data_IF_768808766982
#
_entry.id   IF_768808766982
#
_cell.length_a   1.000
_cell.length_b   1.000
_cell.length_c   1.000
_cell.angle_alpha   90.00
_cell.angle_beta   90.00
_cell.angle_gamma   90.00
#
_symmetry.space_group_name_H-M   'P 1'
#
loop_
_entity.id
_entity.type
_entity.pdbx_description
1 polymer ?
#
# COMPACT_ATOMS: atom_id res chain seq x y z
N UNK A 1 2.80 -2.86 35.96
CA UNK A 1 3.17 -1.16 35.69
C UNK A 1 2.29 -0.31 35.97
N UNK A 2 1.95 0.56 36.74
CA UNK A 2 1.23 1.49 36.65
C UNK A 2 0.83 2.41 36.00
N UNK A 3 -0.49 3.05 35.06
CA UNK A 3 -0.35 4.04 34.01
C UNK A 3 0.09 5.11 34.26
N UNK A 4 0.81 5.66 33.63
CA UNK A 4 1.14 7.14 33.84
C UNK A 4 0.36 7.82 33.18
N UNK A 5 -0.71 9.09 34.06
CA UNK A 5 -1.64 10.00 34.52
C UNK A 5 -1.08 10.70 33.24
N UNK A 6 -2.15 11.43 32.15
CA UNK A 6 -1.89 12.74 31.29
C UNK A 6 -0.73 14.09 31.89
N UNK A 7 -0.91 14.14 33.58
CA UNK A 7 -0.29 15.33 34.08
C UNK A 7 1.20 15.37 34.06
N UNK A 8 1.35 13.82 33.55
CA UNK A 8 3.08 13.20 34.05
C UNK A 8 3.94 13.45 32.66
N UNK A 9 2.95 13.39 31.98
CA UNK A 9 3.16 13.25 30.25
C UNK A 9 3.60 15.36 29.50
N UNK A 10 3.05 16.41 30.85
CA UNK A 10 3.36 17.55 30.70
C UNK A 10 4.86 17.96 31.52
N UNK A 11 4.37 17.17 32.58
CA UNK A 11 5.85 17.14 33.22
C UNK A 11 7.69 16.83 32.62
N UNK A 12 6.95 15.85 31.77
CA UNK A 12 7.72 15.29 30.85
C UNK A 12 8.24 15.86 30.08
N UNK A 13 7.63 16.76 29.08
CA UNK A 13 7.78 17.87 27.99
C UNK A 13 8.56 18.69 28.74
N UNK A 14 7.88 19.45 29.76
CA UNK A 14 8.31 20.86 30.59
C UNK A 14 9.86 20.23 30.90
N UNK A 15 10.14 19.36 31.97
CA UNK A 15 11.62 18.99 32.00
C UNK A 15 12.42 19.06 30.57
N UNK A 16 12.13 17.91 29.74
CA UNK A 16 12.97 18.02 28.64
C UNK A 16 13.05 19.34 27.98
N UNK A 17 12.01 20.47 27.89
CA UNK A 17 12.92 21.99 27.78
C UNK A 17 13.66 22.38 28.60
N UNK A 18 13.18 22.52 30.06
CA UNK A 18 14.19 22.95 31.00
C UNK A 18 15.38 22.07 30.90
N UNK A 19 15.48 21.33 30.61
CA UNK A 19 16.82 20.69 30.63
C UNK A 19 17.48 20.89 29.45
N UNK A 20 17.13 21.45 28.11
CA UNK A 20 17.55 21.56 27.14
C UNK A 20 18.10 22.98 26.91
N UNK A 21 17.34 23.62 27.98
CA UNK A 21 17.97 25.53 27.97
C UNK A 21 18.66 25.42 28.97
N UNK A 22 19.12 24.15 29.90
CA UNK A 22 19.91 23.92 30.85
C UNK A 22 21.08 23.82 30.39
N UNK A 23 21.29 22.93 29.49
CA UNK A 23 22.98 21.90 29.26
C UNK A 23 22.97 22.13 27.84
N UNK A 24 22.88 23.28 26.76
CA UNK A 24 22.76 23.56 25.37
C UNK A 24 23.72 22.43 25.04
N UNK A 25 24.69 21.95 25.50
CA UNK A 25 26.43 22.01 24.69
C UNK A 25 27.04 20.59 25.46
N UNK A 26 26.50 20.14 26.68
CA UNK A 26 26.65 19.13 27.55
C UNK A 26 26.82 17.57 26.65
N UNK A 27 27.56 17.12 25.82
CA UNK A 27 27.39 16.01 25.18
C UNK A 27 27.15 15.12 26.20
N UNK A 28 27.66 15.09 27.19
CA UNK A 28 27.72 13.87 28.21
C UNK A 28 26.63 13.82 28.83
N UNK A 29 25.60 14.64 29.28
CA UNK A 29 24.83 14.92 29.84
C UNK A 29 23.85 14.19 28.74
N UNK A 30 23.51 14.61 27.45
CA UNK A 30 22.54 14.26 26.50
C UNK A 30 22.96 12.71 25.93
N UNK A 31 24.26 12.33 26.15
CA UNK A 31 24.41 10.76 26.08
C UNK A 31 24.06 9.55 26.94
N UNK A 32 23.60 9.94 28.10
CA UNK A 32 23.23 9.34 29.43
C UNK A 32 21.48 9.88 29.25
N UNK A 33 21.26 10.62 29.27
CA UNK A 33 20.17 11.53 29.45
C UNK A 33 18.62 10.80 28.19
N UNK A 34 19.24 11.20 27.13
CA UNK A 34 18.88 10.89 25.82
C UNK A 34 18.08 9.52 25.78
N UNK A 35 18.75 8.28 26.25
CA UNK A 35 17.91 7.03 26.08
C UNK A 35 17.35 6.71 27.03
N UNK A 36 17.17 7.40 27.90
CA UNK A 36 16.07 7.28 29.28
C UNK A 36 14.65 8.06 29.00
N UNK A 37 15.19 9.68 28.21
CA UNK A 37 13.65 10.26 27.88
C UNK A 37 13.18 9.57 26.68
N UNK A 38 14.04 8.60 25.65
CA UNK A 38 13.32 8.13 24.49
C UNK A 38 12.84 6.96 25.04
N UNK A 39 12.99 6.09 26.11
CA UNK A 39 12.58 5.02 27.10
C UNK A 39 10.85 5.27 27.58
N UNK A 40 11.18 7.01 28.24
CA UNK A 40 9.84 7.14 28.20
C UNK A 40 8.35 7.37 27.68
N UNK A 41 9.35 8.36 26.49
CA UNK A 41 8.50 8.51 25.28
C UNK A 41 8.00 7.24 24.76
N UNK A 42 8.53 6.29 24.17
CA UNK A 42 8.03 4.71 24.22
C UNK A 42 7.45 4.23 25.50
N UNK A 43 7.10 4.21 26.76
CA UNK A 43 6.47 3.65 27.86
C UNK A 43 5.03 4.35 27.28
N UNK A 44 5.28 5.67 27.17
CA UNK A 44 3.76 6.46 26.75
C UNK A 44 3.22 6.09 25.72
N UNK A 45 4.22 6.37 24.27
CA UNK A 45 3.37 5.30 23.34
C UNK A 45 2.77 3.91 23.21
N UNK A 46 3.71 3.35 24.06
CA UNK A 46 2.98 1.78 24.46
C UNK A 46 1.38 2.04 25.08
N UNK A 47 1.36 2.82 26.14
CA UNK A 47 0.36 3.10 26.30
C UNK A 47 -1.57 3.14 25.58
N UNK A 48 -1.03 3.17 24.46
CA UNK A 48 -2.42 3.41 23.26
C UNK A 48 -3.33 4.48 23.52
N UNK A 49 -2.82 5.31 24.52
CA UNK A 49 -4.02 6.80 24.53
C UNK A 49 -3.06 7.63 23.70
N UNK A 50 -3.98 8.28 23.11
CA UNK A 50 -3.87 9.62 21.88
C UNK A 50 -3.23 11.02 22.80
N UNK A 51 -3.38 10.70 24.15
CA UNK A 51 -3.11 12.12 24.89
C UNK A 51 -1.35 11.22 25.71
N UNK A 52 -0.93 10.61 25.67
CA UNK A 52 0.33 10.03 26.03
C UNK A 52 0.78 9.89 24.83
N UNK A 53 0.51 9.88 23.41
CA UNK A 53 0.90 9.51 21.86
C UNK A 53 1.15 11.32 21.75
N UNK A 54 0.17 11.85 22.18
CA UNK A 54 0.38 13.68 21.81
C UNK A 54 2.17 14.10 22.41
N UNK A 55 1.82 13.89 24.16
CA UNK A 55 2.56 14.36 24.71
C UNK A 55 4.32 13.66 24.71
N UNK A 56 4.09 12.37 23.93
CA UNK A 56 5.82 11.66 23.96
C UNK A 56 6.25 12.48 22.49
N UNK A 57 4.79 12.35 21.27
CA UNK A 57 5.49 13.27 20.23
C UNK A 57 6.40 14.60 20.41
N UNK A 58 5.24 15.83 21.55
CA UNK A 58 6.07 16.77 21.52
C UNK A 58 7.59 16.75 22.58
N UNK A 59 7.68 15.92 23.07
CA UNK A 59 8.87 15.37 23.88
C UNK A 59 9.82 15.30 23.13
N UNK A 60 9.53 13.76 21.66
CA UNK A 60 10.60 13.75 20.33
C UNK A 60 10.44 15.15 19.96
N UNK A 61 10.17 15.83 19.65
CA UNK A 61 10.24 17.18 18.22
C UNK A 61 11.33 18.20 19.11
N UNK A 62 11.18 17.97 20.81
CA UNK A 62 12.12 18.58 21.61
C UNK A 62 13.82 17.46 21.26
N UNK A 63 13.78 16.58 21.71
CA UNK A 63 14.46 15.65 21.56
C UNK A 63 14.99 15.63 20.47
N UNK A 64 14.71 15.70 19.05
CA UNK A 64 15.16 15.43 17.99
C UNK A 64 16.37 16.05 17.65
N UNK A 65 16.37 17.28 17.74
CA UNK A 65 17.92 17.89 17.60
C UNK A 65 18.75 17.03 18.34
N UNK A 66 18.81 17.24 19.43
CA UNK A 66 20.12 16.30 20.25
C UNK A 66 19.78 15.18 19.76
N UNK A 67 19.13 14.28 19.58
CA UNK A 67 19.47 13.09 19.28
C UNK A 67 20.10 12.49 17.90
N UNK A 68 19.87 13.28 16.99
CA UNK A 68 20.60 13.56 15.41
C UNK A 68 21.91 13.92 16.33
N UNK A 69 22.42 14.76 16.77
CA UNK A 69 23.56 15.54 17.10
C UNK A 69 24.46 14.40 17.98
N UNK A 70 23.96 13.67 18.93
CA UNK A 70 24.22 13.08 20.09
C UNK A 70 24.40 11.69 19.47
N UNK A 71 25.18 11.35 18.21
CA UNK A 71 24.52 9.37 17.80
C UNK A 71 23.41 8.75 18.74
N UNK A 72 22.44 9.39 18.95
CA UNK A 72 21.29 8.34 19.14
C UNK A 72 21.33 7.16 18.29
N UNK A 73 20.88 5.99 17.86
CA UNK A 73 20.43 4.63 17.13
C UNK A 73 19.84 5.59 16.63
N UNK A 74 19.41 5.90 15.17
CA UNK A 74 18.69 6.64 14.13
C UNK A 74 17.07 5.57 13.90
N UNK A 75 17.42 4.61 14.16
CA UNK A 75 16.15 3.51 14.17
C UNK A 75 15.05 3.60 15.25
N UNK A 76 15.46 4.09 16.48
CA UNK A 76 14.64 4.15 17.41
C UNK A 76 13.92 5.30 17.76
N UNK A 77 14.77 6.67 17.32
CA UNK A 77 13.98 7.61 16.89
C UNK A 77 13.03 7.34 15.88
N UNK A 78 13.05 6.71 14.85
CA UNK A 78 12.37 6.42 13.70
C UNK A 78 10.95 5.66 14.54
N UNK A 79 11.75 5.01 14.95
CA UNK A 79 10.31 3.64 15.41
C UNK A 79 9.22 4.47 16.50
N UNK A 80 9.99 5.63 17.29
CA UNK A 80 8.89 6.30 18.22
C UNK A 80 8.16 6.94 17.13
N UNK A 81 8.82 7.48 16.30
CA UNK A 81 7.65 8.48 15.17
C UNK A 81 6.92 7.68 14.66
N UNK A 82 6.45 6.84 13.97
CA UNK A 82 5.35 5.58 13.25
C UNK A 82 4.40 5.42 14.37
N UNK A 83 5.39 4.87 15.54
CA UNK A 83 4.29 4.70 16.65
C UNK A 83 3.16 5.21 16.88
N UNK A 84 3.79 6.69 17.80
CA UNK A 84 3.13 8.09 17.85
C UNK A 84 2.48 8.68 17.08
N UNK A 85 2.73 8.07 15.75
CA UNK A 85 2.06 8.75 14.61
C UNK A 85 0.73 7.96 14.42
N UNK A 86 0.74 6.41 14.29
CA UNK A 86 0.03 5.39 14.44
C UNK A 86 -1.12 5.98 15.28
N UNK A 87 -0.63 5.73 16.46
CA UNK A 87 -1.70 5.90 18.07
C UNK A 87 -2.60 6.99 18.00
N UNK A 88 -1.97 7.95 17.04
CA UNK A 88 -2.87 9.34 16.83
C UNK A 88 -3.88 9.46 15.33
N UNK A 89 -3.13 8.89 14.51
CA UNK A 89 -4.19 8.09 13.41
C UNK A 89 -5.26 7.73 14.06
N UNK A 90 -4.90 6.63 14.88
CA UNK A 90 -6.30 5.57 15.11
C UNK A 90 -7.18 6.30 15.90
N UNK A 91 -7.13 6.39 16.83
CA UNK A 91 -8.15 8.16 17.43
C UNK A 91 -9.07 8.78 16.58
N UNK A 92 -8.63 9.06 15.84
CA UNK A 92 -9.57 9.67 15.10
C UNK A 92 -10.50 9.51 13.85
N UNK A 93 -9.81 7.61 13.58
CA UNK A 93 -10.61 7.40 12.65
C UNK A 93 -12.06 6.21 13.42
N UNK A 94 -11.95 6.38 14.86
CA UNK A 94 -13.39 5.82 15.61
C UNK A 94 -13.93 6.79 15.22
N UNK A 95 -14.10 7.78 15.16
CA UNK A 95 -15.32 8.94 15.41
C UNK A 95 -15.64 9.05 14.06
N UNK A 96 -15.23 8.70 13.24
CA UNK A 96 -16.09 9.14 11.82
C UNK A 96 -16.28 8.08 11.04
N UNK A 97 -16.16 6.84 11.76
CA UNK A 97 -16.95 5.71 11.08
C UNK A 97 -18.23 5.36 12.38
N UNK A 98 -18.58 6.12 13.58
CA UNK A 98 -19.88 6.15 13.80
C UNK A 98 -21.24 6.60 13.36
N UNK A 99 -21.30 5.87 12.72
CA UNK A 99 -22.84 6.10 12.33
C UNK A 99 -23.89 5.50 12.94
N UNK A 100 -23.83 5.63 14.20
CA UNK A 100 -24.62 5.17 15.72
C UNK A 100 -25.69 6.24 15.61
N UNK A 101 -27.09 6.05 14.55
CA UNK A 101 -28.23 6.40 14.93
C UNK A 101 -28.61 6.17 16.08
N UNK A 102 -28.76 6.90 17.43
CA UNK A 102 -29.01 6.24 18.57
C UNK A 102 -30.34 7.07 18.54
N UNK A 103 -31.47 6.11 17.70
CA UNK A 103 -33.11 6.29 18.06
C UNK A 103 -32.80 5.77 19.89
N UNK A 104 -33.35 6.62 20.59
CA UNK A 104 -33.21 5.77 21.78
C UNK A 104 -32.55 6.72 23.10
N UNK A 105 -33.96 7.29 23.66
CA UNK A 105 -34.25 7.99 24.93
C UNK A 105 -33.53 7.62 26.07
N UNK A 106 -33.33 8.14 27.06
CA UNK A 106 -32.88 7.72 28.44
C UNK A 106 -31.79 7.23 29.34
N UNK A 107 -31.18 7.58 29.66
CA UNK A 107 -30.75 7.50 30.82
C UNK A 107 -28.96 8.09 31.50
N UNK A 108 -28.96 8.97 32.45
CA UNK A 108 -28.12 9.68 33.62
C UNK A 108 -26.53 9.31 33.18
N UNK A 109 -26.06 10.50 33.64
CA UNK A 109 -25.30 10.95 34.34
C UNK A 109 -23.97 9.76 34.82
N UNK A 110 -23.39 10.10 33.81
CA UNK A 110 -21.62 8.99 34.60
C UNK A 110 -20.68 10.33 33.85
N UNK A 111 -20.31 11.07 34.70
CA UNK A 111 -18.90 12.09 34.73
C UNK A 111 -17.75 11.37 34.98
N UNK A 112 -17.52 10.45 33.63
CA UNK A 112 -16.77 9.70 33.22
C UNK A 112 -15.75 10.46 32.43
N UNK A 113 -14.36 10.81 33.16
CA UNK A 113 -13.77 11.41 32.36
C UNK A 113 -13.43 11.02 31.10
N UNK A 114 -14.03 11.93 29.99
CA UNK A 114 -13.91 11.72 28.91
C UNK A 114 -12.04 11.38 28.79
N UNK A 115 -11.68 10.34 27.73
CA UNK A 115 -10.28 10.21 27.35
C UNK A 115 -10.21 11.15 26.48
N UNK A 116 -9.17 12.41 27.01
CA UNK A 116 -9.02 13.31 26.09
C UNK A 116 -8.29 12.68 24.75
N UNK A 117 -9.43 12.54 23.98
CA UNK A 117 -9.00 12.39 22.14
C UNK A 117 -7.89 13.61 21.57
N UNK A 118 -6.97 12.71 20.74
CA UNK A 118 -5.80 13.85 20.30
C UNK A 118 -6.71 14.94 19.99
N UNK A 119 -5.95 16.30 19.62
CA UNK A 119 -6.48 17.02 19.45
C UNK A 119 -6.04 17.57 18.05
N UNK A 120 -7.20 18.40 17.27
CA UNK A 120 -6.81 18.64 15.86
C UNK A 120 -5.38 19.10 15.51
N UNK A 121 -4.47 19.56 16.67
CA UNK A 121 -2.63 20.21 16.79
C UNK A 121 -2.24 19.18 16.92
N UNK A 122 -2.62 17.96 17.74
CA UNK A 122 -1.33 16.71 17.65
C UNK A 122 -1.29 15.73 15.95
N UNK A 123 -2.66 15.57 15.52
CA UNK A 123 -2.98 15.43 14.33
C UNK A 123 -1.77 16.03 13.07
N UNK A 124 -2.07 17.65 13.38
CA UNK A 124 -1.16 18.27 12.70
C UNK A 124 0.00 17.89 12.99
N UNK A 125 0.84 18.02 14.50
CA UNK A 125 2.38 18.27 14.48
C UNK A 125 2.57 16.62 14.35
N UNK A 126 1.78 15.75 14.03
CA UNK A 126 2.37 14.05 13.34
C UNK A 126 2.23 14.12 12.27
N UNK A 127 1.87 15.15 11.46
CA UNK A 127 1.75 15.14 9.98
C UNK A 127 2.85 15.91 9.76
N UNK A 128 3.21 16.91 9.94
CA UNK A 128 4.20 18.18 10.23
C UNK A 128 5.83 16.64 9.97
N UNK A 129 5.29 16.22 11.50
CA UNK A 129 6.79 15.46 11.42
C UNK A 129 7.04 14.28 10.27
N UNK A 130 5.82 14.07 10.19
CA UNK A 130 6.08 12.64 9.12
C UNK A 130 6.59 13.04 7.73
N UNK A 131 5.75 14.53 7.08
CA UNK A 131 6.09 15.68 6.25
C UNK A 131 7.72 16.15 6.08
N UNK A 132 8.36 16.35 7.31
CA UNK A 132 9.96 16.90 7.52
C UNK A 132 10.48 15.49 6.95
N UNK A 133 10.16 14.33 7.63
CA UNK A 133 11.24 13.19 7.33
C UNK A 133 10.86 13.19 5.69
N UNK A 134 9.79 13.03 5.00
CA UNK A 134 10.27 12.53 4.17
C UNK A 134 10.95 14.11 3.05
N UNK A 135 10.41 15.06 3.21
CA UNK A 135 11.48 16.33 2.65
C UNK A 135 12.94 15.97 3.18
N UNK A 136 13.39 15.43 4.07
CA UNK A 136 14.87 14.49 3.85
C UNK A 136 15.07 13.27 3.83
N UNK A 137 14.93 12.67 3.62
CA UNK A 137 14.66 11.29 2.45
C UNK A 137 14.67 11.99 1.24
N UNK A 138 13.91 12.85 0.77
CA UNK A 138 13.80 13.24 -0.67
C UNK A 138 15.38 14.11 -0.99
N UNK A 139 15.87 15.28 0.10
CA UNK A 139 17.06 15.22 -0.21
C UNK A 139 18.03 14.47 0.15
N UNK A 140 18.08 13.43 0.44
CA UNK A 140 19.24 12.05 0.97
C UNK A 140 19.37 12.07 -0.60
N UNK A 141 17.49 10.91 -1.54
CA UNK A 141 17.94 10.58 -2.86
C UNK A 141 18.42 11.39 -3.52
N UNK A 142 18.15 12.95 -3.83
CA UNK A 142 18.56 13.69 -4.49
C UNK A 142 19.53 14.12 -4.74
N UNK A 143 20.40 14.19 -3.51
CA UNK A 143 22.01 14.43 -3.09
C UNK A 143 22.68 13.09 -3.59
N UNK A 144 22.09 11.96 -3.54
CA UNK A 144 22.75 11.04 -3.93
C UNK A 144 22.86 10.53 -5.53
N UNK A 145 22.22 11.30 -6.26
CA UNK A 145 22.13 11.46 -7.34
C UNK A 145 22.62 11.03 -8.81
N UNK A 146 24.30 10.27 -8.08
CA UNK A 146 25.10 9.90 -9.44
C UNK A 146 25.95 8.72 -9.09
N UNK A 147 25.50 8.67 -7.60
CA UNK A 147 26.48 7.17 -7.17
C UNK A 147 25.52 5.69 -6.92
N UNK A 148 25.76 4.74 -7.44
CA UNK A 148 25.39 3.46 -7.81
C UNK A 148 24.76 3.23 -6.00
N UNK A 149 23.54 3.67 -5.45
CA UNK A 149 23.28 3.37 -4.25
C UNK A 149 22.76 1.46 -3.95
N UNK A 150 23.33 1.24 -3.73
CA UNK A 150 23.19 -0.06 -3.20
C UNK A 150 22.65 -0.39 -1.66
N UNK A 151 22.39 0.94 -0.89
CA UNK A 151 21.46 1.10 0.07
C UNK A 151 19.92 1.87 -0.33
N UNK A 152 19.72 2.03 -1.36
CA UNK A 152 18.67 2.48 -2.05
C UNK A 152 17.04 1.52 -1.61
N UNK A 153 17.20 0.71 -2.18
CA UNK A 153 16.13 -0.22 -1.50
C UNK A 153 16.11 -0.29 -0.21
N UNK A 154 17.13 0.05 0.89
CA UNK A 154 16.60 -0.55 2.40
C UNK A 154 16.08 0.69 2.52
N UNK A 155 16.84 1.83 2.33
CA UNK A 155 16.31 3.02 2.50
C UNK A 155 15.17 3.04 2.30
N UNK A 156 14.27 2.97 1.44
CA UNK A 156 13.11 3.39 0.84
C UNK A 156 12.24 1.96 2.09
N UNK A 157 12.29 0.74 1.51
CA UNK A 157 12.27 0.01 2.59
C UNK A 157 11.47 0.60 4.17
N UNK A 158 12.51 0.59 4.56
CA UNK A 158 12.52 1.93 5.95
C UNK A 158 11.78 2.78 5.82
N UNK A 159 11.62 3.47 4.96
CA UNK A 159 10.57 4.79 4.94
C UNK A 159 9.09 4.55 4.24
N UNK A 160 8.56 2.87 4.20
CA UNK A 160 7.56 2.61 3.94
C UNK A 160 6.31 3.02 4.67
N UNK A 161 7.09 2.88 5.74
CA UNK A 161 5.52 2.61 7.09
C UNK A 161 5.72 4.07 7.25
N UNK A 162 6.43 5.25 6.90
CA UNK A 162 6.24 6.55 7.31
C UNK A 162 5.11 7.25 5.67
N UNK A 163 5.37 6.99 4.87
CA UNK A 163 4.23 6.52 2.91
C UNK A 163 2.93 6.50 3.80
N UNK A 164 2.82 5.16 4.59
CA UNK A 164 1.41 4.56 4.16
C UNK A 164 1.08 5.88 6.45
N UNK A 165 1.72 5.64 6.55
CA UNK A 165 0.88 6.85 7.20
C UNK A 165 0.35 8.37 6.98
N UNK A 166 1.50 8.95 6.16
CA UNK A 166 1.16 10.33 5.38
C UNK A 166 -0.25 10.46 4.72
N UNK A 167 -0.23 8.88 3.91
CA UNK A 167 -1.15 8.60 2.76
C UNK A 167 -2.76 8.43 3.87
N UNK A 168 -2.59 7.81 4.76
CA UNK A 168 -3.86 7.39 5.72
C UNK A 168 -3.87 8.67 6.63
N UNK A 169 -2.94 9.16 7.06
CA UNK A 169 -3.91 10.46 7.74
C UNK A 169 -4.24 11.45 6.39
N UNK A 170 -4.04 11.74 5.80
CA UNK A 170 -4.29 12.51 4.36
C UNK A 170 -5.79 11.70 3.71
N UNK A 171 -6.02 10.69 3.84
CA UNK A 171 -7.32 9.83 3.41
C UNK A 171 -8.05 10.02 4.77
N UNK A 172 -7.98 9.68 5.88
CA UNK A 172 -8.29 9.80 7.10
C UNK A 172 -9.04 10.63 7.63
N UNK A 173 -8.28 12.34 7.22
CA UNK A 173 -8.59 13.06 7.93
C UNK A 173 -8.78 14.55 6.49
N UNK A 174 -8.75 14.14 5.33
CA UNK A 174 -9.14 14.59 3.75
C UNK A 174 -9.95 16.65 3.94
N UNK A 175 -10.94 16.01 4.87
CA UNK A 175 -11.86 17.40 5.69
C UNK A 175 -11.67 18.30 6.53
N UNK A 176 -10.85 17.58 7.55
CA UNK A 176 -10.84 17.67 8.89
C UNK A 176 -9.67 18.76 9.03
N UNK A 177 -9.51 19.73 8.46
CA UNK A 177 -8.12 20.90 8.97
C UNK A 177 -7.15 20.50 8.57
N UNK A 178 -6.73 19.54 8.23
CA UNK A 178 -5.38 19.42 8.12
C UNK A 178 -4.30 20.49 7.70
N UNK A 179 -3.75 21.07 7.70
CA UNK A 179 -2.77 22.33 7.28
C UNK A 179 -1.62 21.54 6.09
N UNK A 180 -1.61 21.47 4.78
CA UNK A 180 -1.23 21.11 3.80
C UNK A 180 -0.16 22.08 3.50
N UNK A 181 1.20 21.11 3.18
CA UNK A 181 2.02 21.98 2.99
C UNK A 181 1.78 22.73 1.69
N UNK A 182 3.19 23.84 1.79
CA UNK A 182 3.32 24.47 0.82
C UNK A 182 3.75 24.49 -0.64
N UNK A 183 3.15 24.33 -1.83
CA UNK A 183 3.07 23.73 -2.84
C UNK A 183 2.09 22.37 -3.07
N UNK A 184 1.66 22.18 -1.83
CA UNK A 184 0.77 21.11 -2.30
C UNK A 184 -0.18 21.23 -3.64
N UNK A 185 -0.77 20.23 -4.40
CA UNK A 185 -1.59 20.56 -5.29
C UNK A 185 -2.85 21.71 -4.51
N UNK A 186 -3.19 22.71 -5.52
CA UNK A 186 -4.66 23.37 -5.01
C UNK A 186 -5.76 22.91 -6.15
N UNK A 187 -5.67 21.69 -5.03
CA UNK A 187 -7.21 21.01 -5.39
C UNK A 187 -8.41 22.17 -5.81
N UNK A 188 -8.61 21.74 -7.26
CA UNK A 188 -9.86 22.19 -8.00
C UNK A 188 -11.53 22.41 -7.19
N UNK A 189 -11.33 21.51 -5.95
CA UNK A 189 -12.47 21.97 -4.77
C UNK A 189 -11.58 21.34 -3.74
N UNK A 190 -12.22 22.20 -2.69
CA UNK A 190 -11.85 21.84 -1.08
C UNK A 190 -12.09 20.32 -0.77
N UNK A 191 -10.82 19.92 -0.19
CA UNK A 191 -11.07 18.24 0.45
C UNK A 191 -9.84 17.27 -0.67
N UNK A 192 -10.12 17.95 -2.22
CA UNK A 192 -9.22 16.99 -3.04
C UNK A 192 -7.64 17.23 -3.11
N UNK A 193 -7.48 18.17 -2.42
CA UNK A 193 -6.15 18.38 -2.58
C UNK A 193 -5.36 17.50 -1.45
N UNK A 194 -5.58 17.17 -0.35
CA UNK A 194 -5.80 16.62 0.54
C UNK A 194 -5.25 14.41 -0.02
N UNK A 195 -6.25 14.53 -0.52
CA UNK A 195 -6.53 12.90 -1.80
C UNK A 195 -5.38 13.07 -2.96
N UNK A 196 -5.39 14.10 -3.15
CA UNK A 196 -4.30 14.34 -4.58
C UNK A 196 -3.11 14.44 -3.98
N UNK A 197 -2.28 15.01 -3.14
CA UNK A 197 -1.22 14.48 -2.41
C UNK A 197 -1.15 13.24 -1.48
N UNK A 198 -2.17 12.71 -1.50
CA UNK A 198 -2.01 11.26 -1.21
C UNK A 198 -1.83 10.22 -2.30
N UNK A 199 -2.08 10.46 -3.31
CA UNK A 199 -2.03 9.97 -4.60
C UNK A 199 -0.52 10.22 -4.99
N UNK A 200 -0.17 11.42 -4.86
CA UNK A 200 1.14 11.60 -5.22
C UNK A 200 2.22 11.53 -4.46
N UNK A 201 1.98 11.48 -2.95
CA UNK A 201 2.97 10.48 -2.19
C UNK A 201 3.16 8.86 -2.53
N UNK A 202 2.20 8.03 -2.78
CA UNK A 202 1.86 6.78 -3.18
C UNK A 202 3.02 6.75 -4.17
N UNK A 203 2.50 7.32 -5.47
CA UNK A 203 3.33 7.20 -6.68
C UNK A 203 5.04 7.62 -6.86
N UNK A 204 5.24 8.46 -5.79
CA UNK A 204 6.55 8.67 -5.18
C UNK A 204 7.34 7.30 -4.56
N UNK A 205 6.82 7.00 -3.56
CA UNK A 205 7.50 5.76 -2.36
C UNK A 205 7.83 4.75 -4.23
N UNK A 206 6.15 4.36 -4.89
CA UNK A 206 6.57 3.44 -6.00
C UNK A 206 7.39 4.03 -6.40
N UNK A 207 7.98 5.00 -7.51
CA UNK A 207 8.75 4.87 -8.46
C UNK A 207 10.23 4.62 -7.68
N UNK A 208 10.51 5.03 -6.53
CA UNK A 208 11.47 4.29 -5.77
C UNK A 208 11.98 2.84 -5.64
N UNK A 209 10.84 2.10 -5.17
CA UNK A 209 11.03 0.90 -4.89
C UNK A 209 11.42 0.36 -6.10
N UNK A 210 11.00 0.33 -7.66
CA UNK A 210 10.55 0.46 -8.57
C UNK A 210 12.33 0.72 -9.51
N UNK A 211 12.67 2.13 -8.72
CA UNK A 211 13.76 2.43 -9.71
C UNK A 211 14.65 1.56 -8.60
N UNK A 212 14.57 1.40 -7.11
CA UNK A 212 15.59 0.45 -6.34
C UNK A 212 15.53 -0.64 -7.07
N UNK A 213 14.70 -1.48 -7.59
CA UNK A 213 14.97 -2.46 -8.21
C UNK A 213 15.68 -2.65 -9.74
N UNK A 214 15.55 -0.95 -10.33
CA UNK A 214 16.37 -0.99 -11.69
C UNK A 214 17.63 -1.50 -11.42
N UNK A 215 18.37 -1.94 -12.66
CA UNK A 215 19.63 -2.61 -13.06
C UNK A 215 20.21 -0.89 -13.34
N UNK A 216 20.07 -0.23 -13.25
CA UNK A 216 20.69 1.23 -13.19
C UNK A 216 20.94 2.36 -12.31
N UNK A 217 19.89 1.93 -11.49
CA UNK A 217 19.66 2.35 -9.99
C UNK A 217 19.44 3.98 -10.03
N UNK A 218 19.28 4.31 -11.05
CA UNK A 218 18.70 5.92 -11.16
C UNK A 218 17.22 5.92 -11.03
N UNK A 219 17.02 7.16 -9.65
CA UNK A 219 15.81 7.06 -9.15
C UNK A 219 15.26 8.02 -10.49
N UNK A 220 13.85 7.12 -10.81
CA UNK A 220 12.95 7.86 -11.85
C UNK A 220 11.60 9.22 -11.22
N UNK A 221 11.76 9.90 -12.15
CA UNK A 221 10.99 11.26 -11.14
C UNK A 221 9.49 10.70 -11.39
N UNK A 222 8.91 10.71 -9.96
CA UNK A 222 7.62 10.36 -10.35
C UNK A 222 6.60 10.71 -10.89
N UNK A 223 5.60 10.06 -11.42
CA UNK A 223 4.52 10.83 -12.05
C UNK A 223 3.45 11.77 -11.12
N UNK A 224 3.23 12.69 -11.58
CA UNK A 224 2.16 13.33 -10.93
C UNK A 224 0.46 13.11 -10.90
N UNK A 225 -0.39 13.65 -10.20
CA UNK A 225 -1.65 13.25 -10.93
C UNK A 225 -2.31 13.87 -11.85
N UNK A 226 -1.84 15.44 -12.06
CA UNK A 226 -1.64 16.17 -13.06
C UNK A 226 -1.09 15.69 -14.29
N UNK A 227 0.04 15.64 -14.47
CA UNK A 227 1.01 14.35 -16.12
C UNK A 227 -0.54 13.02 -15.63
N UNK A 228 -0.28 12.32 -15.27
CA UNK A 228 -1.66 11.65 -15.35
C UNK A 228 -2.52 11.95 -15.63
N UNK A 229 -3.23 12.70 -15.25
CA UNK A 229 -4.83 13.06 -15.68
C UNK A 229 -4.59 13.72 -17.28
N UNK A 230 -3.44 14.57 -17.41
CA UNK A 230 -3.22 14.88 -18.59
C UNK A 230 -2.77 13.78 -19.69
N UNK A 231 -1.99 12.90 -19.26
CA UNK A 231 -2.25 11.69 -20.24
C UNK A 231 -3.34 10.71 -20.45
N UNK A 232 -4.34 10.69 -19.48
CA UNK A 232 -4.93 9.58 -19.80
C UNK A 232 -6.79 10.77 -20.46
N UNK A 233 -6.79 11.92 -20.21
CA UNK A 233 -7.48 12.77 -20.99
C UNK A 233 -7.01 13.19 -22.36
N UNK A 234 -5.83 12.74 -22.98
CA UNK A 234 -5.67 13.24 -24.24
C UNK A 234 -5.66 11.81 -25.26
N UNK A 235 -6.24 10.53 -24.66
CA UNK A 235 -7.03 9.40 -24.71
C UNK A 235 -8.48 9.14 -25.63
N UNK A 236 -8.39 9.04 -27.18
CA UNK A 236 -9.53 9.39 -27.43
C UNK A 236 -10.74 8.57 -26.87
N UNK A 237 -10.52 7.50 -26.27
CA UNK A 237 -11.36 6.59 -25.23
C UNK A 237 -11.58 6.95 -24.28
N UNK A 238 -11.02 7.88 -22.89
CA UNK A 238 -10.83 8.47 -22.03
C UNK A 238 -11.68 8.16 -20.96
N UNK A 239 -13.58 8.42 -21.95
CA UNK A 239 -14.76 7.74 -21.52
C UNK A 239 -15.18 6.95 -20.80
N UNK A 240 -13.58 5.84 -21.23
CA UNK A 240 -14.54 4.25 -20.77
C UNK A 240 -13.17 3.44 -20.24
N UNK A 241 -12.28 5.05 -19.90
CA UNK A 241 -11.49 3.90 -19.23
C UNK A 241 -11.23 4.86 -17.72
N UNK A 242 -10.50 3.38 -17.15
CA UNK A 242 -10.01 4.17 -15.61
C UNK A 242 -8.95 4.01 -14.91
N UNK A 243 -8.20 4.22 -14.31
CA UNK A 243 -6.73 4.33 -14.04
C UNK A 243 -7.13 3.66 -12.82
N UNK A 244 -6.66 2.67 -12.15
CA UNK A 244 -6.72 1.95 -10.50
C UNK A 244 -5.48 1.89 -10.02
N UNK A 245 -4.77 2.25 -9.25
CA UNK A 245 -3.73 2.45 -8.50
C UNK A 245 -4.05 1.52 -6.61
N UNK A 246 -3.36 0.39 -6.64
CA UNK A 246 -3.43 -0.09 -5.37
C UNK A 246 -2.25 0.23 -4.17
N UNK A 247 -2.08 0.59 -3.39
CA UNK A 247 -1.07 0.93 -2.14
C UNK A 247 -1.25 -0.34 -1.15
N UNK A 248 -0.67 -1.32 -1.02
CA UNK A 248 -0.95 -2.47 0.35
C UNK A 248 0.46 -1.58 1.21
N UNK A 249 0.02 -1.95 3.10
CA UNK A 249 1.01 -1.77 3.86
C UNK A 249 1.96 -3.32 3.54
N UNK A 250 3.21 -2.87 3.97
CA UNK A 250 3.95 -3.58 4.20
C UNK A 250 4.00 -4.82 5.32
N UNK A 251 3.31 -4.02 6.47
CA UNK A 251 3.56 -4.45 7.96
C UNK A 251 2.39 -5.74 7.72
N UNK A 252 3.12 -6.73 8.58
CA UNK A 252 1.87 -8.01 8.74
C UNK A 252 1.56 -7.85 10.06
N UNK A 253 1.12 -6.64 10.64
CA UNK A 253 0.24 -6.46 11.73
C UNK A 253 -1.34 -6.11 11.29
N UNK A 254 -2.09 -6.53 12.02
CA UNK A 254 -3.39 -7.32 12.12
C UNK A 254 -4.42 -5.63 11.54
N UNK A 255 -3.34 -4.55 11.57
CA UNK A 255 -3.96 -2.93 11.18
C UNK A 255 -3.44 -2.88 9.99
N UNK A 256 -2.88 -3.56 9.09
CA UNK A 256 -2.31 -2.95 7.85
C UNK A 256 -3.52 -3.11 7.26
N UNK A 257 -3.93 -2.01 6.03
CA UNK A 257 -4.81 -1.68 5.28
C UNK A 257 -4.11 -1.72 3.67
N UNK A 258 -5.62 -1.56 2.94
CA UNK A 258 -4.98 -0.96 1.43
C UNK A 258 -5.52 -0.21 0.93
N UNK A 259 -5.39 1.27 0.40
CA UNK A 259 -5.42 2.30 0.17
C UNK A 259 -5.79 1.65 -1.98
N UNK A 260 -7.01 2.32 -2.95
CA UNK A 260 -7.02 1.81 -3.66
C UNK A 260 -7.62 3.28 -4.37
N UNK A 261 -6.57 4.03 -5.40
CA UNK A 261 -6.79 4.85 -5.66
C UNK A 261 -7.71 4.80 -7.25
N UNK A 262 -8.54 5.20 -7.64
CA UNK A 262 -9.12 5.68 -8.72
C UNK A 262 -9.10 6.97 -9.73
N UNK A 263 -8.88 7.05 -10.41
CA UNK A 263 -8.70 8.52 -11.62
C UNK A 263 -9.47 8.10 -12.89
N UNK A 264 -10.43 8.67 -13.27
CA UNK A 264 -11.47 8.54 -13.81
C UNK A 264 -10.82 9.29 -15.24
N UNK A 265 -10.19 8.78 -16.86
CA UNK A 265 -9.56 9.19 -17.74
C UNK A 265 -10.55 10.22 -18.09
N UNK A 266 -11.79 10.67 -18.10
CA UNK A 266 -12.59 11.62 -19.01
C UNK A 266 -12.38 13.10 -18.16
N UNK A 267 -12.71 12.75 -16.63
CA UNK A 267 -13.65 13.56 -15.70
C UNK A 267 -11.97 14.29 -15.32
N UNK A 268 -10.72 13.84 -15.13
CA UNK A 268 -9.81 13.53 -14.14
C UNK A 268 -9.84 13.50 -12.71
N UNK A 269 -11.21 12.69 -12.55
CA UNK A 269 -12.17 12.98 -11.10
C UNK A 269 -11.14 11.90 -10.14
N UNK A 270 -10.11 12.23 -9.52
CA UNK A 270 -9.73 10.97 -8.08
C UNK A 270 -10.85 10.10 -6.86
N UNK A 271 -10.62 9.47 -6.46
CA UNK A 271 -11.23 8.89 -5.52
C UNK A 271 -10.37 7.74 -4.53
N UNK A 272 -10.71 7.97 -3.47
CA UNK A 272 -9.55 7.11 -2.46
C UNK A 272 -10.79 5.97 -1.77
N UNK A 273 -10.35 5.10 -1.88
CA UNK A 273 -10.82 3.86 -0.77
C UNK A 273 -10.13 3.42 -0.26
N UNK A 274 -10.17 2.95 1.02
CA UNK A 274 -9.82 2.48 2.23
C UNK A 274 -10.49 0.50 2.46
N UNK A 275 -9.38 -0.14 2.28
CA UNK A 275 -9.99 -1.52 2.43
C UNK A 275 -8.95 -2.23 3.61
N UNK A 276 -9.74 -3.00 5.03
CA UNK A 276 -8.96 -3.68 5.53
C UNK A 276 -8.21 -4.67 5.33
N UNK A 277 -7.64 -5.44 4.14
CA UNK A 277 -6.86 -5.96 3.77
C UNK A 277 -5.78 -5.80 3.47
N UNK A 278 -4.99 -6.34 4.46
CA UNK A 278 -3.28 -6.15 4.66
C UNK A 278 -2.42 -6.82 3.59
N UNK A 279 -1.77 -6.37 3.74
CA UNK A 279 -0.28 -6.81 2.59
C UNK A 279 -0.10 -8.52 3.00
N UNK A 280 -0.15 -8.45 4.44
CA UNK A 280 0.05 -10.01 4.84
C UNK A 280 -1.09 -10.82 4.31
N UNK A 281 -2.17 -10.54 4.43
CA UNK A 281 -3.24 -11.57 3.87
C UNK A 281 -3.17 -11.68 2.55
N UNK A 282 -3.04 -10.39 1.05
CA UNK A 282 -2.72 -10.84 0.10
C UNK A 282 -1.57 -11.65 -0.58
N UNK A 283 -0.11 -11.66 0.14
CA UNK A 283 0.68 -12.54 0.12
C UNK A 283 0.64 -14.09 0.60
N UNK A 284 -0.55 -13.97 1.77
CA UNK A 284 -0.89 -15.68 1.91
C UNK A 284 -2.07 -15.96 0.97
N UNK A 285 -3.21 -15.15 0.00
CA UNK A 285 -3.88 -15.19 -0.74
C UNK A 285 -3.08 -15.97 -1.56
N UNK A 286 -2.02 -15.18 -2.57
CA UNK A 286 -0.98 -15.43 -3.35
C UNK A 286 -0.11 -16.98 -3.38
N UNK A 287 0.11 -16.67 -1.97
CA UNK A 287 0.64 -17.93 -1.75
C UNK A 287 -0.14 -19.43 -1.56
N UNK A 288 -1.08 -19.01 -1.13
CA UNK A 288 -2.66 -20.31 -1.51
C UNK A 288 -2.58 -20.30 -2.89
N UNK A 289 -2.58 -19.64 -3.43
CA UNK A 289 -3.30 -19.35 -5.11
C UNK A 289 -2.32 -20.34 -5.78
N UNK A 290 -1.23 -20.02 -5.54
CA UNK A 290 0.06 -20.39 -6.17
C UNK A 290 0.00 -22.08 -5.81
N UNK A 291 0.19 -22.52 -4.35
CA UNK A 291 -0.25 -24.12 -4.07
C UNK A 291 -1.86 -24.48 -4.69
N UNK A 292 -2.69 -23.96 -4.58
CA UNK A 292 -3.67 -24.41 -5.46
C UNK A 292 -3.40 -25.15 -7.03
N UNK A 293 -2.99 -24.19 -7.58
CA UNK A 293 -2.74 -24.39 -8.98
C UNK A 293 -1.37 -25.20 -9.22
N UNK A 294 -0.11 -25.08 -8.44
CA UNK A 294 0.84 -25.76 -8.76
C UNK A 294 1.44 -27.37 -7.75
N UNK A 295 0.76 -27.35 -7.02
CA UNK A 295 0.70 -28.25 -6.19
C UNK A 295 1.17 -27.55 -4.82
N UNK A 296 1.63 -28.41 -4.01
CA UNK A 296 2.66 -28.14 -2.31
C UNK A 296 2.83 -30.06 -2.80
N UNK A 297 4.55 -29.96 -2.75
CA UNK A 297 5.18 -31.23 -2.61
C UNK A 297 5.69 -31.62 -1.38
N UNK A 298 6.20 -30.45 -0.38
CA UNK A 298 6.08 -30.66 0.89
C UNK A 298 4.39 -30.08 1.63
N UNK A 299 3.85 -30.28 1.33
CA UNK A 299 2.44 -30.27 2.35
C UNK A 299 2.08 -32.09 2.75
N UNK A 300 1.72 -32.20 4.02
CA UNK A 300 1.24 -33.72 4.39
C UNK A 300 -0.20 -33.70 4.30
N UNK A 301 -0.75 -34.59 3.74
CA UNK A 301 -0.56 -35.01 2.40
C UNK A 301 0.31 -34.12 0.66
N UNK A 302 0.76 -34.60 0.38
CA UNK A 302 1.58 -33.63 -0.61
C UNK A 302 0.44 -33.25 -1.97
N UNK A 303 0.18 -32.04 -2.10
CA UNK A 303 -0.43 -31.40 -3.11
C UNK A 303 -0.52 -31.75 -4.60
N UNK A 304 -1.29 -32.57 -5.65
CA UNK A 304 -0.73 -32.35 -6.76
C UNK A 304 -1.22 -30.68 -7.22
N UNK A 305 -0.42 -30.43 -8.56
CA UNK A 305 -0.97 -29.62 -9.51
C UNK A 305 -2.34 -29.93 -10.14
N UNK A 306 -2.90 -28.58 -10.07
CA UNK A 306 -4.23 -28.69 -10.63
C UNK A 306 -4.76 -29.42 -11.92
N UNK A 307 -5.11 -30.61 -12.02
CA UNK A 307 -5.48 -31.05 -13.24
C UNK A 307 -6.21 -30.28 -14.15
N UNK A 308 -5.56 -30.00 -15.47
CA UNK A 308 -6.62 -29.68 -16.22
C UNK A 308 -7.84 -29.38 -16.46
N UNK A 309 -7.99 -30.62 -16.72
CA UNK A 309 -9.61 -31.76 -17.06
C UNK A 309 -10.28 -31.14 -15.78
N UNK A 310 -10.29 -30.56 -14.91
CA UNK A 310 -11.06 -30.61 -13.71
C UNK A 310 -10.68 -29.38 -13.18
N UNK A 311 -10.47 -28.32 -13.12
CA UNK A 311 -9.74 -26.94 -12.33
C UNK A 311 -10.93 -26.65 -11.51
N UNK A 312 -12.14 -26.88 -11.27
CA UNK A 312 -13.42 -26.54 -10.37
C UNK A 312 -13.09 -27.38 -9.22
N UNK A 313 -12.07 -28.38 -8.69
CA UNK A 313 -12.34 -28.87 -7.47
C UNK A 313 -11.65 -28.38 -6.81
N UNK A 314 -10.61 -27.68 -6.70
CA UNK A 314 -9.94 -26.90 -5.75
C UNK A 314 -11.46 -25.66 -5.74
N UNK A 315 -11.16 -25.54 -4.49
CA UNK A 315 -12.26 -24.32 -3.52
C UNK A 315 -11.01 -23.21 -3.19
N UNK A 316 -11.55 -22.33 -3.84
CA UNK A 316 -10.79 -21.30 -4.18
C UNK A 316 -11.52 -20.19 -3.18
N UNK A 317 -12.62 -20.29 -1.89
CA UNK A 317 -13.40 -19.50 -1.04
C UNK A 317 -12.48 -18.34 -0.57
N UNK A 318 -10.75 -18.36 -0.02
CA UNK A 318 -9.89 -17.45 0.07
C UNK A 318 -9.72 -15.88 -0.44
N UNK A 319 -9.87 -16.60 -1.87
CA UNK A 319 -9.69 -15.53 -2.95
C UNK A 319 -10.96 -15.18 -3.09
N UNK A 320 -11.94 -15.36 -3.00
CA UNK A 320 -13.33 -15.07 -3.38
C UNK A 320 -13.75 -14.14 -2.04
N UNK A 321 -13.56 -14.60 -0.70
CA UNK A 321 -13.28 -13.53 0.67
C UNK A 321 -12.99 -12.56 0.25
N UNK A 322 -11.59 -12.19 -0.56
CA UNK A 322 -10.80 -11.15 -0.45
C UNK A 322 -11.10 -10.03 -1.58
N UNK A 323 -12.45 -10.69 -2.26
CA UNK A 323 -12.78 -9.79 -3.51
C UNK A 323 -13.63 -8.27 -3.14
N UNK A 324 -14.23 -9.06 -2.14
CA UNK A 324 -15.33 -7.24 -1.26
C UNK A 324 -14.08 -6.43 -1.51
N UNK A 325 -13.19 -6.27 -0.30
CA UNK A 325 -12.04 -5.36 -0.62
C UNK A 325 -10.89 -5.17 -1.28
N UNK A 326 -10.73 -5.57 -2.07
CA UNK A 326 -10.10 -5.41 -3.76
C UNK A 326 -10.61 -4.71 -4.49
N UNK A 327 -12.38 -4.69 -4.54
CA UNK A 327 -12.90 -4.50 -5.37
C UNK A 327 -13.68 -3.80 -4.89
N UNK A 328 -13.54 -3.19 -3.95
CA UNK A 328 -14.00 -1.38 -3.11
C UNK A 328 -14.37 -0.57 -4.24
N UNK A 329 -13.68 -0.53 -5.00
CA UNK A 329 -13.50 0.84 -5.73
C UNK A 329 -14.50 0.76 -7.32
N UNK A 330 -15.24 -0.52 -7.48
CA UNK A 330 -16.45 -1.08 -8.62
C UNK A 330 -17.17 0.13 -8.55
N UNK A 331 -17.93 0.64 -7.66
CA UNK A 331 -18.83 1.89 -7.70
C UNK A 331 -18.38 2.87 -8.39
N UNK A 332 -17.18 3.50 -8.27
CA UNK A 332 -16.36 4.55 -9.02
C UNK A 332 -16.78 3.89 -10.53
N UNK A 333 -16.10 2.77 -10.90
CA UNK A 333 -15.67 2.40 -12.85
C UNK A 333 -17.11 2.20 -12.81
N UNK A 334 -18.20 2.27 -12.63
CA UNK A 334 -19.37 2.14 -13.15
C UNK A 334 -19.32 2.43 -14.84
N UNK A 335 -19.99 1.56 -15.55
CA UNK A 335 -19.43 1.55 -17.32
C UNK A 335 -18.26 2.30 -17.69
N UNK A 336 -17.26 1.98 -16.61
CA UNK A 336 -15.66 1.92 -17.93
C UNK A 336 -16.06 0.47 -17.97
N UNK A 337 -15.26 0.75 -19.47
CA UNK A 337 -14.83 -1.00 -20.04
C UNK A 337 -13.63 -1.16 -19.92
N UNK A 338 -12.55 -0.37 -19.64
CA UNK A 338 -10.83 -0.73 -19.99
C UNK A 338 -10.44 0.01 -18.22
N UNK A 339 -9.74 -0.69 -17.48
CA UNK A 339 -8.94 -0.98 -16.25
C UNK A 339 -7.95 -0.98 -16.22
N UNK A 340 -7.07 0.69 -16.15
CA UNK A 340 -5.67 0.17 -16.13
C UNK A 340 -5.24 0.34 -14.73
N UNK A 341 -4.51 -1.23 -14.29
CA UNK A 341 -4.68 -1.46 -12.40
C UNK A 341 -3.25 -1.37 -12.56
N UNK A 342 -2.88 -0.68 -12.07
CA UNK A 342 -1.55 -0.60 -11.10
C UNK A 342 -1.15 -1.05 -9.79
N UNK A 343 -0.73 -2.63 -10.08
CA UNK A 343 -0.97 -3.06 -8.72
C UNK A 343 0.59 -3.09 -7.57
N UNK A 344 0.80 -2.96 -6.40
CA UNK A 344 1.37 -2.96 -5.58
C UNK A 344 2.24 -4.27 -5.72
N UNK A 345 3.17 -4.29 -5.67
CA UNK A 345 4.26 -5.75 -5.38
C UNK A 345 3.65 -6.62 -4.39
N UNK A 346 2.72 -6.63 -3.51
CA UNK A 346 2.07 -7.25 -2.73
C UNK A 346 0.78 -8.25 -3.50
N UNK A 347 0.28 -8.04 -4.64
CA UNK A 347 -0.91 -7.98 -5.26
C UNK A 347 -1.08 -8.79 -6.75
N UNK A 348 0.87 -8.38 -7.17
CA UNK A 348 1.08 -8.85 -8.15
C UNK A 348 0.82 -10.37 -8.90
N UNK A 349 0.62 -11.09 -7.81
CA UNK A 349 0.52 -12.43 -7.98
C UNK A 349 -0.62 -12.64 -7.85
N UNK A 350 -1.79 -11.96 -7.69
CA UNK A 350 -3.20 -11.71 -7.85
C UNK A 350 -3.40 -11.76 -9.48
N UNK A 351 -4.53 -12.64 -9.63
CA UNK A 351 -4.78 -12.35 -10.70
C UNK A 351 -6.11 -11.53 -10.84
N UNK A 352 -5.99 -10.44 -10.48
CA UNK A 352 -7.31 -9.44 -10.18
C UNK A 352 -8.32 -9.17 -10.90
N UNK A 353 -7.85 -9.63 -12.48
CA UNK A 353 -9.06 -9.86 -13.39
C UNK A 353 -10.44 -10.76 -13.74
N UNK A 354 -9.65 -12.21 -12.38
CA UNK A 354 -10.05 -13.05 -12.61
C UNK A 354 -11.00 -13.36 -11.09
N UNK A 355 -11.18 -12.00 -10.19
CA UNK A 355 -11.88 -11.37 -8.87
C UNK A 355 -13.39 -11.85 -9.02
N UNK A 356 -14.41 -12.45 -8.21
CA UNK A 356 -15.79 -12.21 -8.33
C UNK A 356 -16.24 -11.29 -8.42
N UNK A 357 -17.19 -10.72 -9.23
CA UNK A 357 -17.91 -9.29 -8.60
C UNK A 357 -19.02 -9.58 -7.43
N UNK A 358 -19.10 -8.88 -6.89
CA UNK A 358 -19.92 -8.76 -5.36
C UNK A 358 -21.39 -8.80 -6.17
N UNK A 359 -21.75 -8.79 -7.30
CA UNK A 359 -23.33 -8.76 -7.27
C UNK A 359 -24.18 -10.25 -7.22
N UNK A 360 -25.30 -10.32 -7.32
CA UNK A 360 -25.90 -11.61 -6.70
C UNK A 360 -26.23 -12.44 -8.25
N UNK A 361 -25.59 -12.01 -9.55
CA UNK A 361 -25.87 -12.71 -10.37
C UNK A 361 -24.91 -13.96 -10.65
N UNK A 362 -25.76 -14.84 -9.47
CA UNK A 362 -25.37 -16.25 -9.71
C UNK A 362 -25.41 -16.69 -10.74
N UNK A 363 -24.00 -16.84 -12.04
CA UNK A 363 -24.45 -17.79 -13.54
C UNK A 363 -25.20 -18.84 -13.23
N UNK A 364 -25.75 -19.43 -14.10
CA UNK A 364 -26.31 -20.85 -13.86
C UNK A 364 -26.13 -21.73 -13.69
N UNK A 365 -24.69 -22.16 -12.68
CA UNK A 365 -23.69 -22.97 -12.43
C UNK A 365 -23.66 -22.95 -10.86
N UNK A 366 -24.35 -21.12 -10.07
CA UNK A 366 -23.69 -20.81 -8.92
C UNK A 366 -22.42 -20.41 -8.89
N UNK A 367 -21.80 -19.95 -10.50
CA UNK A 367 -20.46 -19.44 -10.67
C UNK A 367 -20.56 -17.83 -10.31
N UNK A 368 -19.74 -17.36 -10.17
CA UNK A 368 -19.79 -16.03 -9.29
C UNK A 368 -19.25 -14.99 -10.70
N UNK A 369 -20.01 -14.33 -11.40
CA UNK A 369 -18.98 -13.23 -12.30
C UNK A 369 -17.70 -13.13 -12.51
N UNK A 370 -16.68 -13.26 -12.38
CA UNK A 370 -15.54 -12.34 -12.78
C UNK A 370 -15.54 -11.11 -13.28
N UNK A 371 -14.12 -10.04 -12.62
CA UNK A 371 -14.10 -9.07 -13.22
C UNK A 371 -14.10 -8.93 -14.48
N UNK A 372 -12.95 -9.39 -15.45
CA UNK A 372 -12.77 -9.72 -16.55
C UNK A 372 -14.24 -9.50 -17.55
N UNK A 373 -15.23 -10.03 -17.36
CA UNK A 373 -16.46 -10.24 -18.12
C UNK A 373 -17.29 -9.14 -17.84
N UNK A 374 -17.06 -7.87 -17.17
CA UNK A 374 -17.45 -6.72 -17.06
C UNK A 374 -16.56 -5.75 -17.84
N UNK A 375 -15.50 -5.56 -17.69
CA UNK A 375 -14.22 -5.07 -17.41
C UNK A 375 -12.91 -5.32 -18.65
N UNK A 376 -12.19 -5.06 -19.56
CA UNK A 376 -10.62 -5.29 -19.89
C UNK A 376 -9.91 -4.70 -18.83
N UNK A 377 -9.15 -5.81 -18.21
CA UNK A 377 -8.08 -5.90 -17.50
C UNK A 377 -6.58 -5.41 -17.43
N UNK A 378 -6.01 -4.23 -17.86
CA UNK A 378 -5.03 -3.99 -18.37
C UNK A 378 -4.06 -3.75 -16.96
N UNK A 379 -3.09 -4.46 -16.70
CA UNK A 379 -1.98 -4.12 -15.67
C UNK A 379 -0.90 -3.93 -15.86
N UNK A 380 -0.82 -2.44 -15.29
CA UNK A 380 0.41 -1.54 -15.51
C UNK A 380 1.31 -1.73 -14.04
N UNK A 381 2.66 -1.02 -14.05
CA UNK A 381 3.58 -1.60 -13.34
C UNK A 381 3.36 0.26 -12.11
N UNK A 382 3.23 1.30 -12.54
CA UNK A 382 2.42 2.10 -11.98
C UNK A 382 2.51 2.82 -13.30
N UNK A 383 2.03 4.72 -12.06
CA UNK A 383 1.67 5.68 -13.13
C UNK A 383 2.66 6.46 -14.04
N UNK A 384 3.51 6.16 -13.16
CA UNK A 384 4.99 6.59 -13.95
C UNK A 384 5.41 5.54 -15.36
N UNK A 385 5.06 4.61 -15.11
CA UNK A 385 5.36 3.78 -16.22
C UNK A 385 4.49 3.65 -17.32
N UNK A 386 3.00 4.17 -16.72
CA UNK A 386 2.13 4.30 -18.10
C UNK A 386 2.66 5.86 -18.51
N UNK A 387 2.55 6.48 -18.08
CA UNK A 387 3.21 7.82 -18.72
C UNK A 387 4.59 8.10 -19.75
N UNK A 388 5.42 6.96 -19.40
CA UNK A 388 6.75 6.42 -20.24
C UNK A 388 5.93 5.90 -21.62
N UNK A 389 5.19 4.74 -21.11
CA UNK A 389 4.51 4.15 -22.29
C UNK A 389 4.17 4.76 -23.56
N UNK A 390 3.76 5.76 -22.81
CA UNK A 390 2.61 6.58 -23.90
C UNK A 390 3.73 7.56 -24.63
N UNK A 391 4.98 8.52 -23.91
CA UNK A 391 5.84 9.13 -24.47
C UNK A 391 6.52 9.12 -24.98
N UNK A 392 6.74 7.66 -25.14
CA UNK A 392 7.67 6.47 -26.06
C UNK A 392 7.08 6.70 -27.50
N UNK A 393 7.82 7.48 -28.22
CA UNK A 393 7.97 7.36 -30.15
C UNK A 393 6.95 6.16 -30.26
N UNK A 394 5.90 6.22 -30.93
CA UNK A 394 5.93 4.36 -31.36
C UNK A 394 5.98 4.24 -32.22
N UNK A 395 7.21 3.37 -32.02
CA UNK A 395 8.20 2.87 -33.65
C UNK A 395 7.24 3.00 -34.39
N UNK A 396 7.98 3.07 -35.90
CA UNK A 396 6.81 3.35 -37.14
C UNK A 396 6.56 2.15 -37.16
N UNK A 397 5.42 1.74 -37.58
CA UNK A 397 4.51 0.79 -37.32
C UNK A 397 5.31 -0.48 -38.41
N UNK A 398 5.83 -1.46 -38.12
CA UNK A 398 6.73 -2.36 -39.66
C UNK A 398 5.46 -2.47 -40.33
N UNK A 399 5.16 -1.96 -41.82
CA UNK A 399 4.36 -2.13 -42.29
C UNK A 399 4.52 -3.75 -42.32
N UNK A 400 2.63 -3.71 -42.43
CA UNK A 400 1.55 -5.29 -42.56
C UNK A 400 3.03 -6.17 -42.94
N UNK A 401 4.07 -6.63 -42.22
CA UNK A 401 4.66 -8.13 -42.64
C UNK A 401 3.45 -9.21 -41.96
N UNK A 402 2.69 -9.85 -42.81
CA UNK A 402 1.78 -10.74 -42.55
C UNK A 402 3.07 -11.87 -42.23
N UNK A 403 2.98 -12.09 -40.70
CA UNK A 403 3.24 -13.54 -40.02
C UNK A 403 2.55 -14.92 -40.74
N UNK A 404 3.24 -14.87 -41.59
CA UNK A 404 2.48 -16.22 -42.17
C UNK A 404 3.19 -17.44 -41.12
N UNK A 405 2.27 -17.93 -40.36
CA UNK A 405 2.52 -18.67 -39.20
C UNK A 405 2.94 -20.18 -40.12
N UNK A 406 4.31 -20.30 -39.92
CA UNK A 406 4.67 -21.78 -39.94
C UNK A 406 4.34 -22.50 -38.44
N UNK A 407 2.65 -23.02 -38.94
CA UNK A 407 2.48 -24.03 -37.79
C UNK A 407 3.69 -25.56 -38.13
N UNK A 408 4.68 -25.34 -37.66
CA UNK A 408 5.37 -26.53 -37.38
C UNK A 408 4.48 -27.37 -36.02
N UNK A 409 3.82 -28.49 -37.17
CA UNK A 409 3.16 -29.47 -36.44
C UNK A 409 4.48 -30.64 -36.02
N UNK A 410 4.50 -30.48 -34.83
CA UNK A 410 5.79 -31.90 -34.21
C UNK A 410 5.24 -33.33 -34.66
N UNK A 411 6.16 -33.82 -34.76
CA UNK A 411 5.85 -35.82 -35.26
C UNK A 411 5.13 -36.37 -33.97
N UNK A 412 3.92 -36.65 -34.18
CA UNK A 412 3.02 -37.60 -33.54
C UNK A 412 4.58 -38.62 -33.16
N UNK A 413 4.20 -38.96 -31.82
CA UNK A 413 4.94 -40.28 -30.67
C UNK A 413 4.09 -42.04 -31.57
N UNK A 414 5.26 -41.94 -32.13
CA UNK A 414 5.02 -43.53 -33.30
C UNK A 414 4.60 -44.57 -31.79
N UNK A 415 3.39 -45.14 -31.97
CA UNK A 415 2.90 -46.51 -31.64
C UNK A 415 4.30 -47.72 -31.96
N UNK A 416 4.95 -48.36 -30.86
CA UNK A 416 5.43 -49.78 -31.45
C UNK A 416 5.31 -50.47 -30.00
N UNK A 417 4.54 -51.47 -30.62
CA UNK A 417 4.42 -52.22 -28.92
C UNK A 417 3.21 -53.24 -29.19
N UNK A 418 2.85 -53.98 -30.23
CA UNK A 418 1.79 -54.99 -30.92
C UNK A 418 2.40 -56.21 -31.85
N UNK A 419 3.52 -57.05 -31.09
CA UNK A 419 3.59 -58.27 -32.39
C UNK A 419 3.05 -59.08 -32.01
N UNK A 420 2.01 -59.56 -32.97
CA UNK A 420 1.49 -60.82 -33.43
C UNK A 420 2.24 -61.37 -34.84
N UNK A 421 2.54 -62.66 -34.04
CA UNK A 421 3.70 -64.43 -34.65
C UNK A 421 2.68 -64.22 -35.97
N UNK A 422 3.70 -64.41 -37.13
CA UNK A 422 3.67 -65.02 -38.60
C UNK A 422 4.40 -66.68 -38.01
N UNK A 423 3.23 -67.32 -38.22
CA UNK A 423 3.66 -69.05 -38.45
C UNK A 423 4.27 -69.39 -39.52
N UNK A 424 5.35 -69.72 -39.80
CA UNK A 424 5.56 -70.94 -40.45
C UNK A 424 6.27 -72.52 -40.25
N UNK A 425 5.98 -73.22 -41.23
CA UNK A 425 6.23 -74.90 -40.77
C UNK A 425 7.21 -75.89 -40.80
N UNK A 426 6.92 -76.85 -40.36
CA UNK A 426 7.98 -78.01 -39.55
C UNK A 426 8.33 -78.67 -41.15
N UNK A 427 10.12 -78.75 -41.18
CA UNK A 427 10.72 -80.05 -40.79
C UNK A 427 11.56 -80.52 -40.31
N UNK A 428 11.89 -81.37 -39.58
CA UNK A 428 12.97 -82.26 -39.23
C UNK A 428 14.06 -82.73 -40.19
N UNK A 429 15.21 -83.30 -39.77
CA UNK A 429 15.68 -83.91 -38.19
C UNK A 429 16.63 -82.58 -38.12
#
# INVERSE_FOLDING_TARGET
MERLRAPEAELLLRTAEEFRASFPEDDRYWGNHLAFRLAEAEALAASGHAGGAAAALRVLRVLRQEALGHRADPATVLRLEVRLARTLRADGTDRANGTDRADGTDRADGAGAGARSGSGADRQAAFDLLWARRCELRRTVAGRGGEACGDLAALVTRHQERYELLIGMLLDHAGAGLALPEGAPEGDLAGDAAVELAFDLHEEYRAWVEGASAPAGVPETPATLRELRACLAADPDARHCAFVSYFCSAEGGDEGGCVIFVVHADTGQLTGFQSSLGGREMRRAAGRLRRAFDGDADALPPLPPLPARRPWRRKLDFFEDSAPGLLAFLPAVTGRELLCVATDPALQALPLAALPLPSADEGPQGTRTPLAHRHAVVQVSSATALLRTVARPRAPRPGRRQCAGRGRRGPGPGAAGARHRLRRPLHRP
#
